data_IF_669897758491
#
_entry.id   IF_669897758491
#
_cell.length_a   1.000
_cell.length_b   1.000
_cell.length_c   1.000
_cell.angle_alpha   90.00
_cell.angle_beta   90.00
_cell.angle_gamma   90.00
#
_symmetry.space_group_name_H-M   'P 1'
#
loop_
_entity.id
_entity.type
_entity.pdbx_description
1 polymer ?
#
# COMPACT_ATOMS: atom_id res chain seq x y z
N UNK A 1 34.08 -26.92 -71.92
CA UNK A 1 32.97 -26.98 -71.17
C UNK A 1 33.01 -25.21 -71.00
N UNK A 2 31.38 -25.17 -70.60
CA UNK A 2 30.98 -23.28 -70.99
C UNK A 2 31.37 -22.72 -69.80
N UNK A 3 31.51 -21.09 -69.60
CA UNK A 3 31.90 -20.53 -68.66
C UNK A 3 30.60 -19.57 -68.32
N UNK A 4 30.76 -19.10 -66.70
CA UNK A 4 29.72 -18.15 -66.20
C UNK A 4 29.01 -17.94 -65.02
N UNK A 5 29.50 -17.00 -64.14
CA UNK A 5 28.40 -16.22 -63.27
C UNK A 5 27.78 -16.34 -62.07
N UNK A 6 27.78 -15.80 -60.91
CA UNK A 6 27.18 -15.72 -60.11
C UNK A 6 25.90 -14.37 -60.40
N UNK A 7 25.11 -14.40 -59.49
CA UNK A 7 24.69 -13.21 -59.07
C UNK A 7 23.48 -13.63 -57.37
N UNK A 8 23.66 -13.44 -56.41
CA UNK A 8 23.38 -12.07 -56.05
C UNK A 8 21.74 -12.83 -54.37
N UNK A 9 21.98 -12.31 -53.24
CA UNK A 9 20.72 -12.29 -52.19
C UNK A 9 19.44 -11.42 -52.80
N UNK A 10 18.20 -11.59 -52.36
CA UNK A 10 18.05 -11.17 -50.84
C UNK A 10 16.64 -11.92 -50.45
N UNK A 11 16.70 -11.64 -48.62
CA UNK A 11 15.85 -11.23 -47.65
C UNK A 11 14.42 -11.86 -47.65
N UNK A 12 13.97 -11.73 -46.14
CA UNK A 12 12.97 -11.88 -45.61
C UNK A 12 12.56 -13.11 -45.00
N UNK A 13 12.30 -13.77 -43.50
CA UNK A 13 12.35 -12.92 -42.33
C UNK A 13 11.90 -13.36 -41.46
N UNK A 14 12.42 -13.53 -40.07
CA UNK A 14 11.11 -13.68 -38.45
C UNK A 14 12.50 -13.55 -37.89
N UNK A 15 12.08 -11.55 -37.79
CA UNK A 15 12.58 -11.30 -36.30
C UNK A 15 11.91 -12.03 -35.08
N UNK A 16 12.10 -12.05 -34.23
CA UNK A 16 11.88 -12.52 -33.00
C UNK A 16 12.38 -11.40 -32.02
N UNK A 17 11.08 -10.58 -31.97
CA UNK A 17 11.24 -9.22 -31.36
C UNK A 17 11.29 -9.67 -29.86
N UNK A 18 11.94 -9.20 -29.39
CA UNK A 18 12.15 -9.17 -27.50
C UNK A 18 11.12 -8.74 -26.90
N UNK A 19 10.62 -8.89 -26.04
CA UNK A 19 9.30 -8.32 -25.20
C UNK A 19 10.34 -7.09 -24.83
N UNK A 20 10.00 -6.03 -25.41
CA UNK A 20 10.41 -4.56 -24.23
C UNK A 20 9.58 -4.55 -22.87
N UNK A 21 10.69 -4.81 -21.85
CA UNK A 21 10.30 -3.96 -20.33
C UNK A 21 9.72 -3.30 -20.52
N UNK A 22 8.39 -2.75 -21.08
CA UNK A 22 7.84 -1.79 -20.62
C UNK A 22 6.91 -1.40 -19.55
N UNK A 23 7.35 -0.44 -18.75
CA UNK A 23 6.31 0.30 -17.93
C UNK A 23 6.43 -0.18 -16.21
N UNK A 24 7.77 -0.04 -15.68
CA UNK A 24 6.79 -0.05 -14.14
C UNK A 24 6.15 1.34 -14.17
N UNK A 25 5.11 1.46 -14.20
CA UNK A 25 3.82 2.65 -13.58
C UNK A 25 3.90 2.90 -12.57
N UNK A 26 5.42 3.99 -12.51
CA UNK A 26 4.94 4.96 -11.57
C UNK A 26 3.72 5.36 -11.23
N UNK A 27 2.87 4.72 -9.99
CA UNK A 27 1.47 5.26 -9.67
C UNK A 27 2.22 6.56 -9.23
N UNK A 28 2.09 7.76 -10.15
CA UNK A 28 1.58 9.13 -9.88
C UNK A 28 0.41 9.31 -9.48
N UNK A 29 -0.24 9.19 -8.21
CA UNK A 29 -1.35 9.41 -8.32
C UNK A 29 -1.58 11.23 -7.86
N UNK A 30 -1.41 11.86 -8.84
CA UNK A 30 -1.61 13.20 -8.66
C UNK A 30 -3.40 13.47 -8.70
N UNK A 31 -4.36 13.30 -7.88
CA UNK A 31 -5.62 13.44 -7.70
C UNK A 31 -5.51 15.34 -7.47
N UNK A 32 -5.86 16.02 -8.57
CA UNK A 32 -6.13 17.18 -8.64
C UNK A 32 -7.37 17.34 -7.09
N UNK A 33 -7.11 18.64 -6.56
CA UNK A 33 -8.14 19.25 -5.88
C UNK A 33 -9.27 18.77 -4.77
N UNK A 34 -8.94 17.79 -4.28
CA UNK A 34 -10.14 17.38 -3.43
C UNK A 34 -9.13 18.34 -1.65
N UNK A 35 -10.03 17.93 -0.57
CA UNK A 35 -9.66 19.25 0.61
C UNK A 35 -8.11 16.97 0.74
N UNK A 36 -7.44 17.06 0.78
CA UNK A 36 -6.71 15.90 0.86
C UNK A 36 -6.80 15.18 2.29
N UNK A 37 -7.73 14.78 3.05
CA UNK A 37 -8.29 14.03 4.29
C UNK A 37 -6.82 13.32 4.88
N UNK A 38 -5.48 14.24 5.34
CA UNK A 38 -4.19 13.60 5.04
C UNK A 38 -4.28 12.86 6.29
N UNK A 39 -3.50 11.72 6.83
CA UNK A 39 -2.83 10.87 7.32
C UNK A 39 -1.62 11.00 8.37
N UNK A 40 -1.23 10.94 9.13
CA UNK A 40 0.46 10.39 9.66
C UNK A 40 0.49 8.96 10.78
N UNK A 41 1.55 8.32 10.44
CA UNK A 41 1.82 7.45 10.88
C UNK A 41 2.89 7.75 12.22
N UNK A 42 2.38 6.97 13.69
CA UNK A 42 2.88 7.79 14.62
C UNK A 42 3.28 5.61 15.45
N UNK A 43 5.00 5.65 15.66
CA UNK A 43 5.46 4.63 15.82
C UNK A 43 5.75 5.10 17.77
N UNK A 44 5.17 4.52 18.38
CA UNK A 44 5.93 4.30 19.99
C UNK A 44 6.37 3.77 20.53
N UNK A 45 8.22 3.23 20.06
CA UNK A 45 8.72 2.41 20.31
C UNK A 45 9.07 2.58 21.54
N UNK A 46 9.54 4.01 22.38
CA UNK A 46 10.05 4.14 24.13
C UNK A 46 9.10 4.23 25.15
N UNK A 47 7.77 4.40 24.54
CA UNK A 47 6.71 4.63 25.49
C UNK A 47 6.92 3.57 26.63
N UNK A 48 6.92 3.54 28.48
CA UNK A 48 6.78 2.47 29.10
C UNK A 48 5.73 1.66 28.93
N UNK A 49 4.95 1.36 28.01
CA UNK A 49 3.69 -0.19 28.11
C UNK A 49 4.17 -0.10 26.40
N UNK A 50 4.75 -1.12 25.86
CA UNK A 50 4.36 -1.64 24.98
C UNK A 50 4.34 -1.26 23.52
N UNK A 51 4.56 -1.67 22.30
CA UNK A 51 5.24 -1.08 20.94
C UNK A 51 3.80 -0.82 20.54
N UNK A 52 3.35 0.45 20.14
CA UNK A 52 2.43 1.04 19.07
C UNK A 52 2.56 1.44 17.88
N UNK A 53 1.64 1.18 16.96
CA UNK A 53 1.62 1.78 15.82
C UNK A 53 0.04 2.71 15.81
N UNK A 54 0.17 4.09 15.34
CA UNK A 54 -0.96 4.40 15.66
C UNK A 54 -1.27 5.26 14.08
N UNK A 55 -2.41 5.51 13.44
CA UNK A 55 -2.05 6.27 12.21
C UNK A 55 -3.09 7.01 12.69
N UNK A 56 -3.27 8.84 12.24
CA UNK A 56 -4.17 9.96 12.69
C UNK A 56 -4.09 10.47 12.00
N UNK A 57 -5.46 11.59 11.77
CA UNK A 57 -5.48 12.15 10.84
C UNK A 57 -5.36 13.60 11.04
N UNK A 58 -5.26 14.67 10.69
CA UNK A 58 -5.01 16.39 10.40
C UNK A 58 -4.93 16.84 11.81
N UNK A 59 -6.06 16.50 12.35
CA UNK A 59 -6.44 16.92 13.74
C UNK A 59 -6.08 16.09 15.06
N UNK A 60 -5.11 15.11 14.44
CA UNK A 60 -4.08 14.20 15.45
C UNK A 60 -5.66 13.37 16.58
N UNK A 61 -6.23 12.94 15.72
CA UNK A 61 -7.25 12.30 15.97
C UNK A 61 -7.25 10.76 15.52
N UNK A 62 -6.78 9.49 16.45
CA UNK A 62 -6.96 8.36 15.62
C UNK A 62 -7.83 7.60 14.81
N UNK A 63 -7.81 7.06 13.71
CA UNK A 63 -8.54 6.54 13.02
C UNK A 63 -8.06 4.80 12.68
N UNK A 64 -7.00 4.07 13.35
CA UNK A 64 -6.40 3.07 13.47
C UNK A 64 -5.37 2.85 13.89
N UNK A 65 -5.32 1.66 14.89
CA UNK A 65 -3.69 1.27 15.73
C UNK A 65 -3.91 0.09 15.77
N UNK A 66 -2.54 -0.30 15.74
CA UNK A 66 -1.49 -1.88 16.27
C UNK A 66 -0.95 -1.47 17.14
N UNK A 67 -1.44 -2.44 18.20
CA UNK A 67 -0.50 -2.47 19.76
C UNK A 67 -0.04 -4.34 19.66
N UNK A 68 1.06 -4.15 20.08
CA UNK A 68 1.32 -5.64 20.88
C UNK A 68 1.26 -6.02 21.90
N UNK A 69 0.25 -6.85 22.82
CA UNK A 69 0.04 -7.14 24.21
C UNK A 69 1.25 -7.83 24.60
N UNK A 70 1.42 -7.39 26.33
CA UNK A 70 2.70 -7.68 26.42
C UNK A 70 2.51 -9.27 26.94
N UNK A 71 3.91 -9.95 26.90
CA UNK A 71 3.99 -11.62 26.47
C UNK A 71 3.35 -11.73 25.33
N UNK A 72 3.08 -11.34 24.14
CA UNK A 72 2.41 -12.01 23.02
C UNK A 72 3.53 -11.83 21.96
N UNK A 73 3.46 -12.85 21.18
CA UNK A 73 4.68 -12.66 19.82
C UNK A 73 3.34 -11.58 18.86
N UNK A 74 2.29 -11.67 18.60
CA UNK A 74 1.36 -11.54 18.09
C UNK A 74 0.93 -9.70 18.43
N UNK A 75 0.81 -8.88 17.17
CA UNK A 75 -0.01 -7.87 17.53
C UNK A 75 -1.48 -7.91 17.20
N UNK A 76 -2.38 -6.43 17.79
CA UNK A 76 -3.59 -6.77 17.69
C UNK A 76 -4.01 -5.30 16.64
N UNK A 77 -4.82 -5.09 15.33
CA UNK A 77 -4.75 -4.20 14.69
C UNK A 77 -6.18 -3.68 15.31
N UNK A 78 -7.00 -2.61 15.53
CA UNK A 78 -8.16 -2.23 16.05
C UNK A 78 -8.14 -0.71 15.36
N UNK A 79 -9.53 -0.40 14.96
CA UNK A 79 -10.00 0.54 14.36
C UNK A 79 -11.11 1.79 15.37
N UNK A 80 -11.40 2.98 14.69
CA UNK A 80 -11.80 3.53 15.62
C UNK A 80 -13.71 3.80 14.88
N UNK A 81 -14.31 4.38 15.94
CA UNK A 81 -15.25 4.39 15.31
C UNK A 81 -15.63 5.30 14.33
N UNK A 82 -14.40 6.67 14.51
CA UNK A 82 -14.25 7.52 13.59
C UNK A 82 -13.92 6.62 11.69
N UNK A 83 -13.63 5.68 11.62
CA UNK A 83 -13.71 4.80 10.32
C UNK A 83 -14.86 4.04 9.77
N UNK A 84 -15.71 3.89 10.80
CA UNK A 84 -16.64 3.43 10.21
C UNK A 84 -17.41 4.31 10.19
N UNK A 85 -18.04 5.10 10.73
CA UNK A 85 -18.89 6.46 10.62
C UNK A 85 -18.48 6.76 9.27
N UNK A 86 -17.28 7.25 8.93
CA UNK A 86 -16.65 7.48 7.34
C UNK A 86 -17.28 6.48 6.27
N UNK A 87 -17.33 5.40 6.72
CA UNK A 87 -17.63 4.41 5.80
C UNK A 87 -18.89 4.23 5.72
N UNK A 88 -19.57 4.26 6.58
CA UNK A 88 -21.29 4.61 6.80
C UNK A 88 -21.73 2.85 7.01
N UNK A 89 -20.75 2.18 7.88
CA UNK A 89 -21.04 1.36 8.19
C UNK A 89 -21.40 0.87 9.99
N UNK A 90 -21.87 -0.07 10.29
CA UNK A 90 -22.12 -1.14 11.41
C UNK A 90 -20.23 -0.55 11.90
N UNK A 91 -20.44 0.11 13.28
CA UNK A 91 -18.68 -0.62 13.77
C UNK A 91 -18.86 -1.87 14.66
N UNK A 92 -17.49 -2.61 14.34
CA UNK A 92 -17.14 -3.76 15.28
C UNK A 92 -15.90 -3.72 15.49
N UNK A 93 -15.94 -3.56 17.01
CA UNK A 93 -14.53 -3.52 18.02
C UNK A 93 -13.20 -4.95 17.84
N UNK A 94 -13.90 -5.36 17.39
CA UNK A 94 -13.29 -6.64 17.61
C UNK A 94 -11.24 -6.68 17.22
N UNK A 95 -10.45 -6.60 17.43
CA UNK A 95 -9.36 -6.65 17.43
C UNK A 95 -8.61 -7.78 16.23
N UNK A 96 -8.12 -7.13 15.58
CA UNK A 96 -7.53 -8.30 14.20
C UNK A 96 -5.88 -8.86 15.02
N UNK A 97 -6.10 -10.02 14.74
CA UNK A 97 -4.62 -10.72 15.23
C UNK A 97 -3.87 -10.48 13.99
N UNK A 98 -2.60 -9.95 14.05
CA UNK A 98 -1.18 -9.38 13.06
C UNK A 98 -0.43 -10.84 13.55
N UNK A 99 0.70 -11.14 12.50
CA UNK A 99 1.65 -11.55 12.92
C UNK A 99 3.36 -11.01 13.22
N UNK A 100 2.70 -9.96 12.73
CA UNK A 100 4.42 -9.09 12.65
C UNK A 100 4.22 -7.93 13.15
N UNK A 101 5.36 -7.23 13.49
CA UNK A 101 4.89 -5.41 13.72
C UNK A 101 4.96 -4.75 11.73
N UNK A 102 5.80 -5.32 10.71
CA UNK A 102 5.79 -4.70 9.95
C UNK A 102 4.21 -5.22 9.07
N UNK A 103 3.53 -6.09 9.24
CA UNK A 103 2.34 -6.51 8.89
C UNK A 103 1.60 -5.32 9.62
N UNK A 104 1.33 -5.37 11.17
CA UNK A 104 0.70 -4.21 11.90
C UNK A 104 0.86 -2.98 10.92
N UNK A 105 2.36 -2.49 10.92
CA UNK A 105 2.22 -1.11 10.09
C UNK A 105 1.61 -1.14 8.72
N UNK A 106 1.69 -1.80 7.86
CA UNK A 106 1.32 -2.36 6.65
C UNK A 106 -0.25 -1.97 6.94
N UNK A 107 -1.22 -2.81 7.42
CA UNK A 107 -2.40 -2.72 7.82
C UNK A 107 -3.06 -1.24 8.46
N UNK A 108 -2.13 -0.59 9.54
CA UNK A 108 -2.63 0.35 9.71
C UNK A 108 -2.41 1.68 8.98
N UNK A 109 -1.16 1.51 7.63
CA UNK A 109 -1.22 2.51 6.76
C UNK A 109 -2.63 1.58 5.53
N UNK A 110 -2.89 0.73 5.67
CA UNK A 110 -3.93 0.90 4.71
C UNK A 110 -5.75 1.03 4.95
N UNK A 111 -5.70 0.74 5.90
CA UNK A 111 -7.11 1.07 6.66
C UNK A 111 -7.01 3.04 6.99
N UNK A 112 -5.54 3.31 7.22
CA UNK A 112 -5.59 5.33 7.08
C UNK A 112 -5.86 5.85 5.84
N UNK A 113 -5.54 4.76 4.93
CA UNK A 113 -5.65 5.46 3.06
C UNK A 113 -7.06 4.83 2.80
N UNK A 114 -7.66 4.11 3.26
CA UNK A 114 -9.06 4.18 3.15
C UNK A 114 -9.82 5.02 3.54
N UNK A 115 -9.64 5.30 4.94
CA UNK A 115 -10.09 6.64 5.61
C UNK A 115 -10.14 8.13 4.95
N UNK A 116 -8.48 8.16 4.64
CA UNK A 116 -8.47 9.41 3.48
C UNK A 116 -9.16 9.33 2.64
N UNK A 117 -9.13 8.45 1.94
CA UNK A 117 -10.35 8.20 0.54
C UNK A 117 -11.76 8.23 0.74
N UNK A 118 -12.17 7.61 1.71
CA UNK A 118 -13.61 7.77 2.17
C UNK A 118 -14.23 9.00 2.88
N UNK A 119 -13.15 10.18 3.44
CA UNK A 119 -13.43 10.89 3.99
C UNK A 119 -13.24 12.53 2.98
N UNK A 120 -13.18 12.58 1.58
CA UNK A 120 -12.35 13.04 0.32
C UNK A 120 -14.02 13.26 -0.01
#
# INVERSE_FOLDING_TARGET
MVLLQQPSDPTAGLSTQEIPTQLVATVDCLTSGAMNHSYSIVEDEDGPGHPRISAVDVSDVEIAGAFQPPERPYWLLYVTPLLAAAAGIAFCPDPLPLGSRKEARQWVSLVAQLYAKAAS
#
